data_IF_261958301306
#
_entry.id   IF_261958301306
#
_cell.length_a   1.000
_cell.length_b   1.000
_cell.length_c   1.000
_cell.angle_alpha   90.00
_cell.angle_beta   90.00
_cell.angle_gamma   90.00
#
_symmetry.space_group_name_H-M   'P 1'
#
loop_
_entity.id
_entity.type
_entity.pdbx_description
1 polymer ?
#
# COMPACT_ATOMS: atom_id res chain seq x y z
N UNK A 1 -9.60 19.17 -7.29
CA UNK A 1 -8.19 19.01 -8.49
C UNK A 1 -8.48 17.53 -8.84
N UNK A 2 -8.01 16.97 -9.75
CA UNK A 2 -7.66 15.84 -10.05
C UNK A 2 -6.62 14.98 -9.47
N UNK A 3 -5.83 15.68 -8.36
CA UNK A 3 -5.02 14.65 -7.20
C UNK A 3 -5.99 14.88 -6.25
N UNK A 4 -7.02 15.66 -5.64
CA UNK A 4 -7.63 15.35 -4.69
C UNK A 4 -8.84 14.16 -5.04
N UNK A 5 -9.10 14.04 -6.17
CA UNK A 5 -10.18 13.29 -6.69
C UNK A 5 -9.54 11.51 -6.63
N UNK A 6 -8.73 11.62 -7.08
CA UNK A 6 -7.26 10.01 -7.16
C UNK A 6 -6.85 10.20 -5.57
N UNK A 7 -7.01 10.75 -5.21
CA UNK A 7 -6.71 10.42 -3.89
C UNK A 7 -7.80 9.87 -2.69
N UNK A 8 -8.88 10.54 -2.71
CA UNK A 8 -10.48 10.32 -2.40
C UNK A 8 -10.46 9.05 -2.90
N UNK A 9 -10.58 8.52 -4.10
CA UNK A 9 -10.78 7.49 -4.83
C UNK A 9 -9.82 6.40 -3.87
N UNK A 10 -8.49 6.52 -3.65
CA UNK A 10 -7.79 5.56 -3.59
C UNK A 10 -7.78 5.27 -1.57
N UNK A 11 -7.68 6.54 -1.01
CA UNK A 11 -8.50 6.15 0.08
C UNK A 11 -9.25 5.19 0.50
N UNK A 12 -10.66 5.85 -0.21
CA UNK A 12 -11.95 5.19 0.05
C UNK A 12 -11.94 3.60 -0.08
N UNK A 13 -10.99 2.89 -1.25
CA UNK A 13 -10.83 1.51 -1.23
C UNK A 13 -10.31 1.00 -0.21
N UNK A 14 -8.89 2.09 0.25
CA UNK A 14 -7.91 1.45 1.34
C UNK A 14 -9.06 1.36 2.71
N UNK A 15 -9.73 2.33 2.98
CA UNK A 15 -10.44 2.29 3.85
C UNK A 15 -11.60 0.73 4.02
N UNK A 16 -12.01 0.10 3.38
CA UNK A 16 -12.72 -1.14 3.22
C UNK A 16 -11.78 -1.96 4.12
N UNK A 17 -10.56 -2.13 3.24
CA UNK A 17 -9.71 -2.44 3.43
C UNK A 17 -9.03 -2.97 5.40
N UNK A 18 -8.98 -1.69 5.62
CA UNK A 18 -8.83 -1.22 7.02
C UNK A 18 -9.80 -1.60 7.84
N UNK A 19 -11.37 -1.51 7.54
CA UNK A 19 -12.59 -2.00 8.07
C UNK A 19 -12.42 -3.64 8.22
N UNK A 20 -12.00 -3.48 6.86
CA UNK A 20 -12.12 -5.65 7.22
C UNK A 20 -10.94 -5.85 8.28
N UNK A 21 -9.58 -5.51 7.90
CA UNK A 21 -8.67 -5.41 8.79
C UNK A 21 -9.08 -5.59 10.13
N UNK A 22 -9.61 -4.43 10.54
CA UNK A 22 -10.56 -4.32 11.95
C UNK A 22 -11.38 -5.50 12.30
N UNK A 23 -12.20 -6.16 11.74
CA UNK A 23 -13.14 -6.44 11.82
C UNK A 23 -12.25 -8.31 11.92
N UNK A 24 -11.08 -8.49 11.40
CA UNK A 24 -10.68 -9.82 11.70
C UNK A 24 -9.67 -9.29 12.75
N UNK A 25 -9.34 -8.45 13.34
CA UNK A 25 -8.52 -8.51 14.80
C UNK A 25 -9.61 -8.67 15.94
N UNK A 26 -11.09 -8.05 15.51
CA UNK A 26 -12.10 -8.28 16.39
C UNK A 26 -12.58 -9.78 16.39
N UNK A 27 -12.39 -10.09 15.71
CA UNK A 27 -13.01 -11.88 15.43
C UNK A 27 -11.92 -12.57 16.06
N UNK A 28 -10.41 -12.11 16.11
CA UNK A 28 -9.70 -13.25 16.80
C UNK A 28 -9.93 -13.12 18.30
N UNK A 29 -10.38 -11.95 19.08
CA UNK A 29 -10.48 -11.53 20.28
C UNK A 29 -11.66 -11.90 20.71
N UNK A 30 -12.80 -12.35 19.78
CA UNK A 30 -14.13 -12.47 20.58
C UNK A 30 -13.94 -14.40 21.31
N UNK A 31 -14.33 -13.81 22.29
CA UNK A 31 -14.36 -14.85 23.45
C UNK A 31 -15.14 -16.63 22.45
N UNK A 32 -15.61 -16.49 21.18
CA UNK A 32 -16.35 -16.81 20.70
C UNK A 32 -15.23 -17.64 19.86
N UNK A 33 -14.52 -17.45 19.69
CA UNK A 33 -13.61 -17.88 18.85
C UNK A 33 -12.15 -18.31 18.93
N UNK A 34 -11.66 -17.12 20.36
CA UNK A 34 -10.22 -17.42 20.27
C UNK A 34 -9.59 -18.64 21.01
N UNK A 35 -10.49 -19.56 21.51
CA UNK A 35 -9.89 -20.77 22.06
C UNK A 35 -10.15 -21.66 21.12
N UNK A 36 -10.87 -21.99 20.06
CA UNK A 36 -10.61 -22.38 18.90
C UNK A 36 -9.46 -22.28 17.55
N UNK A 37 -8.83 -23.90 17.99
CA UNK A 37 -7.73 -23.04 17.09
C UNK A 37 -7.68 -23.19 15.32
N UNK A 38 -8.65 -23.76 15.02
CA UNK A 38 -9.53 -23.69 13.61
C UNK A 38 -9.84 -22.27 13.00
N UNK A 39 -10.54 -21.70 14.10
CA UNK A 39 -11.36 -20.45 13.56
C UNK A 39 -10.01 -19.20 13.87
N UNK A 40 -9.24 -19.18 14.76
CA UNK A 40 -8.13 -18.69 14.88
C UNK A 40 -7.04 -18.71 13.48
N UNK A 41 -6.93 -19.73 13.33
CA UNK A 41 -5.84 -19.93 11.96
C UNK A 41 -6.61 -19.05 10.47
N UNK A 42 -8.06 -19.63 10.45
CA UNK A 42 -8.84 -19.00 9.54
C UNK A 42 -8.87 -17.45 9.46
N UNK A 43 -9.23 -17.16 10.70
CA UNK A 43 -9.41 -15.83 10.67
C UNK A 43 -8.07 -14.85 10.70
N UNK A 44 -6.74 -15.59 10.68
CA UNK A 44 -5.08 -15.07 10.55
C UNK A 44 -4.83 -15.17 8.93
N UNK A 45 -5.56 -16.28 8.33
CA UNK A 45 -5.60 -16.55 6.78
C UNK A 45 -6.04 -15.47 6.20
N UNK A 46 -7.52 -15.24 6.76
CA UNK A 46 -7.73 -14.23 6.10
C UNK A 46 -7.50 -12.76 5.97
N UNK A 47 -7.09 -12.21 7.22
CA UNK A 47 -6.38 -11.22 7.48
C UNK A 47 -5.05 -11.28 7.05
N UNK A 48 -4.61 -11.85 6.49
CA UNK A 48 -3.47 -12.48 5.58
C UNK A 48 -3.27 -11.78 4.38
N UNK A 49 -4.89 -12.46 3.55
CA UNK A 49 -5.29 -12.48 2.65
C UNK A 49 -5.33 -10.71 2.17
N UNK A 50 -5.91 -9.89 2.83
CA UNK A 50 -6.38 -8.57 3.00
C UNK A 50 -5.13 -7.84 3.34
N UNK A 51 -4.15 -7.98 3.77
CA UNK A 51 -3.33 -7.30 3.89
C UNK A 51 -2.89 -7.75 2.06
N UNK A 52 -2.55 -8.43 1.31
CA UNK A 52 -2.06 -8.84 0.53
C UNK A 52 -2.88 -8.39 -0.69
N UNK A 53 -3.61 -8.41 -0.42
CA UNK A 53 -5.32 -7.78 -1.80
C UNK A 53 -4.77 -5.88 -1.66
N UNK A 54 -4.89 -5.35 -0.20
CA UNK A 54 -4.61 -3.80 -0.37
C UNK A 54 -3.25 -3.77 -1.07
N UNK A 55 -2.14 -4.08 -0.37
CA UNK A 55 -0.82 -4.31 -1.10
C UNK A 55 -0.51 -4.24 -2.65
N UNK A 56 -1.72 -5.40 -3.29
CA UNK A 56 -1.49 -5.57 -4.80
C UNK A 56 -2.47 -4.21 -5.62
N UNK A 57 -3.55 -3.78 -4.91
CA UNK A 57 -3.97 -3.20 -4.98
C UNK A 57 -3.40 -1.46 -5.29
N UNK A 58 -2.54 -1.41 -3.88
CA UNK A 58 -1.77 0.28 -4.28
C UNK A 58 -0.92 -0.19 -5.17
N UNK A 59 -0.21 -1.24 -5.55
CA UNK A 59 0.96 -1.29 -6.66
C UNK A 59 0.02 -0.90 -8.19
N UNK A 60 -0.91 -1.46 -8.00
CA UNK A 60 -1.95 -1.34 -9.32
C UNK A 60 -2.50 0.06 -9.66
N UNK A 61 -2.70 0.61 -8.64
CA UNK A 61 -3.04 2.29 -8.79
C UNK A 61 -1.64 2.71 -8.62
N UNK A 62 -1.06 2.59 -8.34
CA UNK A 62 0.32 3.92 -8.65
C UNK A 62 1.03 3.31 -10.65
N UNK A 63 0.62 2.12 -10.53
CA UNK A 63 1.17 1.61 -11.94
C UNK A 63 0.27 1.74 -13.28
N UNK A 64 -0.79 2.33 -12.45
CA UNK A 64 -1.82 2.90 -13.56
C UNK A 64 -2.03 4.39 -13.45
N UNK A 65 -1.04 5.04 -12.88
CA UNK A 65 -1.67 6.18 -13.00
C UNK A 65 -0.12 6.81 -12.53
N UNK A 66 0.72 7.09 -13.55
CA UNK A 66 2.17 7.29 -13.54
C UNK A 66 2.40 9.06 -13.69
N UNK A 67 0.56 9.28 -14.20
CA UNK A 67 0.85 11.16 -14.13
C UNK A 67 0.00 11.71 -13.13
N UNK A 68 -0.17 10.68 -11.83
CA UNK A 68 -0.86 11.36 -10.86
C UNK A 68 0.37 11.63 -9.67
N UNK A 69 0.26 12.72 -9.10
CA UNK A 69 0.68 13.18 -8.29
C UNK A 69 0.65 12.31 -6.99
N UNK A 70 -0.41 11.49 -6.88
CA UNK A 70 -0.43 10.38 -5.84
C UNK A 70 -0.15 9.23 -5.90
N UNK A 71 0.49 8.99 -7.23
CA UNK A 71 1.40 7.35 -7.45
C UNK A 71 2.76 7.67 -6.21
N UNK A 72 3.46 8.44 -6.24
CA UNK A 72 4.78 8.11 -5.25
C UNK A 72 4.63 8.11 -3.87
N UNK A 73 2.86 9.23 -3.83
CA UNK A 73 2.90 9.13 -2.59
C UNK A 73 2.59 7.78 -1.60
N UNK A 74 1.58 6.93 -2.78
CA UNK A 74 1.14 5.67 -2.31
C UNK A 74 2.17 4.71 -2.53
N UNK A 75 3.28 4.89 -3.39
CA UNK A 75 4.40 3.91 -3.13
C UNK A 75 5.32 4.21 -2.34
N UNK A 76 5.04 5.03 -1.61
CA UNK A 76 6.07 5.73 -0.04
C UNK A 76 5.11 5.09 0.83
N UNK A 77 4.04 5.05 0.94
CA UNK A 77 3.12 4.17 1.91
C UNK A 77 3.15 2.54 1.68
N UNK A 78 3.56 2.14 0.71
CA UNK A 78 4.07 0.62 0.66
C UNK A 78 5.90 -0.01 0.83
N UNK A 79 6.36 0.93 0.77
CA UNK A 79 8.46 0.75 0.77
C UNK A 79 8.59 -0.23 1.40
N UNK A 80 8.08 -0.16 2.66
CA UNK A 80 8.69 -1.25 3.37
C UNK A 80 8.30 -2.99 2.84
N UNK A 81 7.65 -3.03 1.61
CA UNK A 81 7.00 -3.97 1.98
C UNK A 81 7.30 -4.39 0.37
N UNK A 82 8.05 -3.38 -0.42
CA UNK A 82 8.30 -3.25 -1.75
C UNK A 82 9.90 -3.14 -2.21
N UNK A 83 9.92 -4.37 -2.74
CA UNK A 83 11.32 -4.28 -3.43
C UNK A 83 11.73 -3.09 -3.90
N UNK A 84 13.40 -2.50 -3.96
CA UNK A 84 14.01 -1.65 -4.09
C UNK A 84 14.13 -1.28 -6.13
N UNK A 85 14.04 -2.78 -6.75
CA UNK A 85 14.36 -2.36 -7.74
C UNK A 85 12.78 -2.34 -8.83
N UNK A 86 12.25 -2.79 -7.99
CA UNK A 86 10.17 -2.32 -8.50
C UNK A 86 10.06 -1.03 -8.13
N UNK A 87 10.54 -0.48 -7.18
CA UNK A 87 10.38 1.24 -6.45
C UNK A 87 10.96 2.01 -7.30
N UNK A 88 12.14 1.23 -8.43
CA UNK A 88 13.28 1.90 -9.13
C UNK A 88 12.25 2.05 -11.01
N UNK A 89 11.66 0.59 -10.67
CA UNK A 89 10.54 0.36 -12.07
C UNK A 89 9.57 1.37 -12.22
N UNK A 90 8.77 1.47 -10.88
CA UNK A 90 7.50 2.78 -10.67
C UNK A 90 8.49 4.10 -10.80
N UNK A 91 9.61 4.30 -10.37
CA UNK A 91 9.59 5.71 -10.32
C UNK A 91 10.29 5.92 -11.88
N UNK A 92 10.77 5.25 -12.54
CA UNK A 92 10.84 5.23 -13.95
C UNK A 92 9.85 5.45 -14.90
N UNK A 93 8.66 5.11 -14.15
CA UNK A 93 7.69 5.19 -15.16
C UNK A 93 6.51 6.49 -15.08
N UNK A 94 6.93 7.19 -13.39
CA UNK A 94 6.82 8.75 -13.57
C UNK A 94 7.10 9.74 -14.49
N UNK A 95 6.01 10.41 -14.92
CA UNK A 95 6.27 11.05 -15.59
C UNK A 95 7.17 12.67 -15.30
N UNK A 96 7.94 13.46 -16.08
CA UNK A 96 8.77 14.24 -15.27
C UNK A 96 8.46 15.49 -14.04
N UNK A 97 7.02 15.72 -14.41
CA UNK A 97 6.43 16.71 -13.06
C UNK A 97 6.13 15.88 -12.32
N UNK A 98 5.85 14.84 -11.89
CA UNK A 98 5.46 14.06 -11.09
C UNK A 98 6.66 13.46 -10.11
N UNK A 99 7.77 12.93 -11.00
CA UNK A 99 8.77 12.56 -10.28
C UNK A 99 9.58 13.46 -9.79
N UNK A 100 9.07 15.03 -9.87
CA UNK A 100 9.80 16.19 -9.66
C UNK A 100 8.90 16.70 -8.34
N UNK A 101 7.92 16.18 -7.99
CA UNK A 101 7.15 17.01 -7.29
C UNK A 101 7.68 16.17 -5.67
N UNK A 102 6.95 16.98 -4.56
CA UNK A 102 7.20 16.40 -3.18
C UNK A 102 7.91 14.98 -2.68
N UNK A 103 6.79 13.86 -3.44
CA UNK A 103 6.91 12.76 -2.88
C UNK A 103 7.61 12.33 -4.27
N UNK A 104 7.45 12.45 -5.26
CA UNK A 104 8.97 12.13 -6.55
C UNK A 104 9.93 11.97 -5.92
N UNK A 105 10.29 13.28 -5.44
CA UNK A 105 11.62 13.30 -4.43
C UNK A 105 11.97 12.71 -3.95
N UNK A 106 10.51 12.99 -2.68
CA UNK A 106 10.82 11.55 -1.41
C UNK A 106 11.18 10.20 -1.56
N UNK A 107 10.57 9.67 -2.88
CA UNK A 107 10.68 8.32 -3.07
C UNK A 107 12.19 8.16 -4.04
N UNK A 108 12.81 9.21 -4.62
CA UNK A 108 13.78 8.91 -4.91
C UNK A 108 15.02 9.11 -3.74
N UNK A 109 14.92 10.14 -3.06
CA UNK A 109 15.65 9.46 -1.79
C UNK A 109 15.64 8.44 -0.57
N UNK A 110 14.41 8.34 -0.79
CA UNK A 110 14.05 6.98 0.00
C UNK A 110 15.00 5.36 -0.76
N UNK A 111 14.83 5.32 -2.14
CA UNK A 111 15.51 4.07 -3.20
C UNK A 111 17.40 4.99 -3.15
N UNK A 112 17.27 5.71 -3.62
CA UNK A 112 18.93 6.07 -2.78
C UNK A 112 19.58 5.65 -1.50
N UNK A 113 18.68 5.97 -0.37
CA UNK A 113 19.47 5.77 1.20
C UNK A 113 19.26 4.23 1.15
N UNK A 114 18.30 3.49 0.49
CA UNK A 114 18.30 1.98 0.72
C UNK A 114 19.52 1.44 0.00
N UNK A 115 19.80 1.99 -1.01
CA UNK A 115 20.92 1.64 -2.38
C UNK A 115 22.13 1.77 -1.17
N UNK A 116 22.16 2.70 -0.93
CA UNK A 116 23.15 3.61 0.05
C UNK A 116 23.56 2.07 1.18
N UNK A 117 22.23 1.83 1.84
CA UNK A 117 22.39 0.91 3.36
C UNK A 117 22.89 -0.76 2.90
N UNK A 118 23.41 -0.94 1.59
CA UNK A 118 23.38 -2.09 0.98
C UNK A 118 25.21 -2.54 1.26
#
# INVERSE_FOLDING_TARGET
SKSQKKLEEYNKVVSRFSKKSLDYIQARYDPKFRTDSLAVDSIEKLSNQNVVREYIYSLNFVMNNPDSYVAPYVALRNVENTNVKFLDSIYRKLTPEVAESKYGVALKKYMEDEKSAE
#
